data_IF_096168725963
#
_entry.id   IF_096168725963
#
_cell.length_a   1.000
_cell.length_b   1.000
_cell.length_c   1.000
_cell.angle_alpha   90.00
_cell.angle_beta   90.00
_cell.angle_gamma   90.00
#
_symmetry.space_group_name_H-M   'P 1'
#
loop_
_entity.id
_entity.type
_entity.pdbx_description
1 polymer ?
#
# COMPACT_ATOMS: atom_id res chain seq x y z
N UNK A 1 12.82 -5.52 1.20
CA UNK A 1 11.45 -4.88 1.24
C UNK A 1 10.58 -5.51 -0.01
N UNK A 2 9.49 -5.88 -0.18
CA UNK A 2 8.70 -6.27 -1.25
C UNK A 2 7.56 -5.07 -1.26
N UNK A 3 7.20 -4.16 -2.37
CA UNK A 3 6.21 -3.67 -2.70
C UNK A 3 5.18 -3.86 -3.56
N UNK A 4 4.06 -4.30 -2.96
CA UNK A 4 2.98 -4.18 -4.01
C UNK A 4 1.91 -2.95 -4.69
N UNK A 5 1.73 -2.96 -5.92
CA UNK A 5 1.25 -1.52 -6.74
C UNK A 5 2.89 -0.47 -6.72
N UNK A 6 3.58 -1.27 -6.52
CA UNK A 6 5.43 -0.51 -6.57
C UNK A 6 5.75 0.22 -7.83
N UNK A 7 5.16 0.55 -8.89
CA UNK A 7 5.67 0.81 -10.25
C UNK A 7 4.90 2.00 -10.39
N UNK A 8 4.09 3.07 -9.06
CA UNK A 8 3.82 4.66 -9.66
C UNK A 8 3.53 4.73 -8.62
N UNK A 9 3.04 6.26 -8.51
CA UNK A 9 2.73 7.07 -7.05
C UNK A 9 3.42 6.51 -6.12
N UNK A 10 2.54 6.32 -4.60
CA UNK A 10 3.07 6.08 -3.49
C UNK A 10 4.08 4.43 -3.39
N UNK A 11 3.14 3.86 -4.38
CA UNK A 11 4.68 2.62 -4.40
C UNK A 11 5.48 2.58 -4.97
N UNK A 12 6.38 3.85 -5.89
CA UNK A 12 7.42 4.41 -6.46
C UNK A 12 8.06 4.93 -5.44
N UNK A 13 7.59 5.96 -4.77
CA UNK A 13 7.98 6.86 -4.22
C UNK A 13 8.68 5.67 -3.17
N UNK A 14 7.72 4.86 -2.36
CA UNK A 14 8.32 4.07 -1.45
C UNK A 14 9.79 2.92 -1.60
N UNK A 15 9.18 2.58 -2.79
CA UNK A 15 10.31 2.18 -3.25
C UNK A 15 11.75 2.82 -3.64
N UNK A 16 11.77 4.17 -4.08
CA UNK A 16 12.57 5.08 -3.94
C UNK A 16 13.33 5.25 -2.65
N UNK A 17 12.63 5.25 -1.60
CA UNK A 17 12.94 5.70 0.31
C UNK A 17 13.71 4.21 0.88
N UNK A 18 12.66 3.10 0.32
CA UNK A 18 13.47 2.20 0.75
C UNK A 18 14.79 1.96 0.14
N UNK A 19 14.69 2.10 -1.14
CA UNK A 19 16.12 1.60 -1.92
C UNK A 19 17.37 2.76 -1.58
N UNK A 20 16.83 3.93 -1.14
CA UNK A 20 17.74 5.32 -0.28
C UNK A 20 18.44 4.54 1.15
N UNK A 21 17.88 4.38 1.65
CA UNK A 21 17.26 3.35 2.63
C UNK A 21 18.44 2.39 2.97
N UNK A 22 19.15 1.77 1.81
CA UNK A 22 19.63 0.81 1.64
C UNK A 22 19.17 -0.68 1.72
N UNK A 23 17.77 -0.88 1.57
CA UNK A 23 17.05 -2.66 1.25
C UNK A 23 17.19 -2.59 0.03
N UNK A 24 17.51 -4.02 0.28
CA UNK A 24 17.16 -4.90 -1.51
C UNK A 24 15.73 -4.53 -1.60
N UNK A 25 15.09 -3.95 -2.65
CA UNK A 25 13.96 -3.59 -2.95
C UNK A 25 13.60 -4.60 -4.36
N UNK A 26 12.09 -5.08 -3.98
CA UNK A 26 11.36 -5.58 -4.87
C UNK A 26 10.07 -5.07 -4.96
N UNK A 27 9.40 -4.83 -6.39
CA UNK A 27 8.04 -4.45 -6.66
C UNK A 27 7.59 -5.61 -7.47
N UNK A 28 5.52 -5.24 -6.80
CA UNK A 28 5.03 -5.99 -7.63
C UNK A 28 4.14 -5.18 -8.69
N UNK A 29 4.10 -4.97 -9.87
CA UNK A 29 3.13 -4.52 -10.71
C UNK A 29 2.45 -5.35 -12.06
N UNK A 30 0.88 -4.50 -11.89
CA UNK A 30 -0.07 -5.60 -12.82
C UNK A 30 0.31 -5.10 -14.31
N UNK A 31 0.03 -3.67 -14.24
CA UNK A 31 -0.37 -3.27 -16.45
C UNK A 31 0.90 -2.58 -16.75
N UNK A 32 1.53 -1.95 -15.72
CA UNK A 32 2.61 -0.54 -15.99
C UNK A 32 3.81 -1.22 -16.34
N UNK A 33 3.88 -2.07 -17.18
CA UNK A 33 5.29 -2.45 -17.38
C UNK A 33 6.66 -1.71 -17.73
N UNK A 34 6.04 -0.13 -18.51
CA UNK A 34 7.11 0.36 -18.95
C UNK A 34 7.36 1.49 -17.95
N UNK A 35 6.68 2.02 -16.64
CA UNK A 35 6.92 1.76 -15.39
C UNK A 35 7.98 1.37 -14.87
N UNK A 36 7.41 0.53 -14.32
CA UNK A 36 8.11 -0.80 -14.15
C UNK A 36 9.58 -0.98 -14.44
N UNK A 37 9.67 -1.23 -15.73
CA UNK A 37 11.33 -0.95 -16.40
C UNK A 37 11.91 0.22 -15.81
N UNK A 38 11.46 1.29 -16.19
CA UNK A 38 12.04 2.63 -15.92
C UNK A 38 12.30 2.79 -14.30
N UNK A 39 11.92 1.96 -13.66
CA UNK A 39 12.10 2.17 -11.71
C UNK A 39 13.43 0.74 -11.72
N UNK A 40 13.18 0.04 -12.61
CA UNK A 40 14.32 -0.87 -12.50
C UNK A 40 15.73 -0.12 -13.33
N UNK A 41 15.32 0.64 -14.05
CA UNK A 41 16.22 1.18 -14.56
C UNK A 41 17.22 2.56 -13.55
N UNK A 42 16.27 3.50 -13.03
CA UNK A 42 16.52 4.55 -12.06
C UNK A 42 17.27 3.85 -10.86
N UNK A 43 17.13 2.58 -10.09
CA UNK A 43 17.18 2.36 -9.21
C UNK A 43 17.56 0.71 -9.24
N UNK A 44 19.54 0.96 -9.39
CA UNK A 44 20.12 -0.36 -9.77
C UNK A 44 19.87 -1.34 -8.67
N UNK A 45 19.45 -3.01 -9.17
CA UNK A 45 19.42 -4.00 -8.12
C UNK A 45 17.62 -3.80 -7.74
N UNK A 46 17.01 -2.99 -7.81
CA UNK A 46 15.71 -3.39 -7.67
C UNK A 46 15.33 -4.55 -8.79
N UNK A 47 14.41 -5.25 -8.19
CA UNK A 47 13.60 -6.21 -9.22
C UNK A 47 12.15 -6.11 -9.57
N UNK A 48 11.91 -5.63 -10.80
CA UNK A 48 10.12 -5.67 -10.90
C UNK A 48 9.58 -7.18 -11.03
N UNK A 49 8.39 -7.43 -11.11
CA UNK A 49 7.96 -8.39 -11.41
C UNK A 49 6.28 -8.69 -11.63
N UNK A 50 6.06 -8.83 -12.39
CA UNK A 50 4.04 -8.85 -13.23
C UNK A 50 3.68 -9.50 -12.22
N UNK A 51 2.65 -9.07 -11.21
CA UNK A 51 1.89 -9.96 -10.89
C UNK A 51 0.33 -9.06 -10.52
N UNK A 52 -1.54 -9.86 -11.04
CA UNK A 52 -2.41 -9.17 -10.41
C UNK A 52 -2.10 -10.15 -9.06
N UNK A 53 -2.36 -9.18 -8.15
CA UNK A 53 -2.74 -9.38 -6.54
C UNK A 53 -4.40 -9.97 -6.46
N UNK A 54 -5.40 -9.55 -7.48
CA UNK A 54 -6.21 -10.26 -6.91
C UNK A 54 -6.52 -11.53 -7.23
N UNK A 55 -5.57 -11.93 -7.95
CA UNK A 55 -4.92 -13.80 -8.39
C UNK A 55 -4.10 -14.27 -7.40
N UNK A 56 -4.60 -15.10 -6.33
CA UNK A 56 -3.64 -15.77 -5.31
C UNK A 56 -2.58 -16.30 -5.77
N UNK A 57 -2.76 -17.05 -7.19
CA UNK A 57 -1.75 -17.94 -8.41
C UNK A 57 -0.67 -17.14 -8.52
N UNK A 58 -1.14 -16.23 -9.05
CA UNK A 58 -0.49 -14.92 -9.14
C UNK A 58 0.65 -14.08 -8.37
N UNK A 59 -0.11 -13.95 -7.09
CA UNK A 59 0.43 -13.89 -6.11
C UNK A 59 1.95 -14.78 -5.79
N UNK A 60 1.15 -16.46 -5.50
CA UNK A 60 2.16 -17.13 -5.33
C UNK A 60 3.45 -17.17 -5.98
N UNK A 61 3.34 -16.79 -7.90
CA UNK A 61 3.95 -17.35 -8.91
C UNK A 61 5.29 -16.02 -7.86
N UNK A 62 4.55 -14.83 -8.13
CA UNK A 62 5.39 -13.61 -7.87
C UNK A 62 6.01 -13.47 -6.72
N UNK A 63 5.95 -14.08 -5.60
CA UNK A 63 6.35 -13.93 -4.17
C UNK A 63 7.51 -15.12 -4.72
N UNK A 64 7.55 -16.17 -4.85
CA UNK A 64 8.46 -17.41 -5.23
C UNK A 64 9.63 -16.60 -5.70
N UNK A 65 9.50 -16.13 -6.98
CA UNK A 65 10.16 -15.23 -8.14
C UNK A 65 11.03 -14.15 -6.98
N UNK A 66 10.27 -13.45 -6.36
CA UNK A 66 10.61 -12.41 -5.33
C UNK A 66 11.97 -13.15 -4.35
N UNK A 67 11.50 -13.92 -3.75
CA UNK A 67 12.36 -14.73 -3.06
C UNK A 67 13.20 -15.64 -2.98
N UNK A 68 13.48 -15.97 -4.78
CA UNK A 68 14.12 -16.88 -5.28
C UNK A 68 15.72 -15.77 -5.84
N UNK A 69 15.38 -14.59 -6.57
CA UNK A 69 16.19 -13.20 -6.45
C UNK A 69 16.82 -12.87 -5.26
N UNK A 70 16.12 -12.05 -4.26
CA UNK A 70 16.75 -11.21 -3.31
C UNK A 70 15.98 -11.86 -1.89
N UNK A 71 16.33 -13.34 -1.94
CA UNK A 71 15.77 -13.72 -0.59
C UNK A 71 15.00 -13.45 0.01
N UNK A 72 14.81 -13.45 1.59
CA UNK A 72 13.22 -13.48 2.09
C UNK A 72 12.90 -12.73 2.10
N UNK A 73 11.81 -11.73 2.38
CA UNK A 73 11.02 -10.90 2.50
C UNK A 73 10.91 -10.14 3.71
N UNK A 74 11.41 -9.05 4.32
CA UNK A 74 11.72 -8.68 6.03
C UNK A 74 10.20 -7.70 6.21
N UNK A 75 10.41 -6.84 4.91
CA UNK A 75 9.64 -6.07 4.36
C UNK A 75 8.32 -6.23 3.74
N UNK A 76 7.11 -6.11 4.04
CA UNK A 76 5.65 -6.16 2.73
C UNK A 76 5.32 -4.91 3.10
N UNK A 77 4.89 -3.88 1.91
CA UNK A 77 4.09 -2.72 1.85
C UNK A 77 3.07 -2.93 0.74
N UNK A 78 1.74 -3.42 1.37
CA UNK A 78 0.72 -3.58 0.30
C UNK A 78 -0.29 -2.55 0.20
N UNK A 79 0.55 -1.78 -0.74
CA UNK A 79 0.02 -0.67 -1.37
C UNK A 79 -0.60 -0.71 -2.70
N UNK A 80 -0.83 -1.99 -3.37
CA UNK A 80 -1.65 -2.36 -4.49
C UNK A 80 -3.38 -1.68 -4.17
N UNK A 81 -4.05 -0.72 -5.28
CA UNK A 81 -5.12 -0.48 -5.01
C UNK A 81 -5.49 0.22 -6.21
N UNK A 82 -6.80 0.34 -6.52
CA UNK A 82 -7.91 0.79 -7.31
C UNK A 82 -8.89 1.57 -6.67
N UNK A 83 -9.44 2.96 -7.04
CA UNK A 83 -10.26 3.91 -6.90
C UNK A 83 -11.46 4.05 -8.21
N UNK A 84 -12.30 4.35 -7.80
CA UNK A 84 -13.50 4.12 -8.73
C UNK A 84 -14.64 5.23 -7.83
N UNK A 85 -15.01 6.67 -8.43
CA UNK A 85 -16.37 7.03 -7.86
C UNK A 85 -17.55 6.72 -8.79
N UNK A 86 -18.45 6.09 -8.25
CA UNK A 86 -20.01 6.02 -8.90
C UNK A 86 -20.68 5.89 -7.58
N UNK A 87 -22.15 6.05 -7.95
CA UNK A 87 -23.13 5.95 -6.84
C UNK A 87 -23.25 4.51 -6.20
N UNK A 88 -23.82 4.79 -5.39
CA UNK A 88 -23.73 3.23 -4.92
C UNK A 88 -25.07 1.80 -5.78
N UNK A 89 -25.87 3.19 -5.64
CA UNK A 89 -26.80 2.35 -7.06
C UNK A 89 -26.58 1.96 -7.98
N UNK A 90 -25.65 2.49 -8.49
CA UNK A 90 -25.14 1.79 -9.85
C UNK A 90 -23.93 0.93 -9.72
N UNK A 91 -23.23 0.86 -8.68
CA UNK A 91 -21.95 0.01 -8.66
C UNK A 91 -22.51 -1.43 -8.98
N UNK A 92 -22.25 -2.19 -9.92
CA UNK A 92 -22.56 -3.99 -9.82
C UNK A 92 -21.62 -4.84 -8.97
N UNK A 93 -22.52 -5.76 -8.82
CA UNK A 93 -21.71 -6.88 -7.69
C UNK A 93 -20.20 -6.69 -8.27
N UNK A 94 -20.51 -6.68 -9.53
CA UNK A 94 -18.97 -7.60 -10.40
C UNK A 94 -17.88 -6.29 -9.89
N UNK A 95 -18.48 -4.98 -9.81
CA UNK A 95 -17.61 -3.41 -9.44
C UNK A 95 -17.54 -3.85 -8.10
N UNK A 96 -17.96 -4.18 -7.43
CA UNK A 96 -17.50 -4.16 -5.83
C UNK A 96 -16.92 -5.76 -5.73
N UNK A 97 -16.89 -6.79 -6.39
CA UNK A 97 -15.92 -7.85 -6.01
C UNK A 97 -14.71 -7.54 -6.57
N UNK A 98 -14.22 -6.36 -7.63
CA UNK A 98 -12.99 -6.62 -8.36
C UNK A 98 -12.25 -5.20 -7.21
N UNK A 99 -13.12 -4.21 -6.90
CA UNK A 99 -12.41 -3.81 -5.94
C UNK A 99 -12.41 -4.19 -4.63
N UNK A 100 -13.26 -5.14 -3.99
CA UNK A 100 -12.62 -6.20 -2.80
C UNK A 100 -11.05 -6.99 -3.64
N UNK A 101 -11.41 -7.75 -4.12
CA UNK A 101 -10.65 -8.22 -4.75
C UNK A 101 -8.80 -7.70 -4.74
N UNK A 102 -8.75 -6.44 -5.69
CA UNK A 102 -7.54 -6.13 -5.79
C UNK A 102 -7.20 -5.34 -4.29
N UNK A 103 -8.00 -4.46 -3.36
CA UNK A 103 -7.64 -3.70 -2.21
C UNK A 103 -7.74 -4.43 -1.30
N UNK A 104 -8.70 -5.65 -0.92
CA UNK A 104 -8.64 -6.58 0.00
C UNK A 104 -7.68 -7.49 0.40
N UNK A 105 -8.35 -8.17 -0.96
CA UNK A 105 -7.96 -9.92 -0.86
C UNK A 105 -6.73 -10.10 -1.16
N UNK A 106 -5.85 -8.62 -2.39
CA UNK A 106 -4.64 -8.74 -2.53
C UNK A 106 -3.74 -8.84 -1.53
N UNK A 107 -4.06 -7.52 -0.22
CA UNK A 107 -3.23 -7.62 0.76
C UNK A 107 -3.30 -9.27 1.84
N UNK A 108 -4.25 -9.23 1.94
CA UNK A 108 -4.50 -11.01 2.40
C UNK A 108 -3.51 -12.06 1.72
N UNK A 109 -3.53 -12.51 0.76
CA UNK A 109 -2.89 -13.12 -0.37
C UNK A 109 -1.18 -12.54 0.18
N UNK A 110 -0.68 -11.80 -0.05
CA UNK A 110 0.45 -10.99 0.19
C UNK A 110 0.94 -11.62 1.45
N UNK A 111 0.21 -11.10 2.64
CA UNK A 111 0.23 -11.26 3.86
C UNK A 111 0.58 -12.87 4.24
N UNK A 112 -0.33 -13.46 3.41
CA UNK A 112 -0.29 -14.81 4.31
C UNK A 112 0.78 -15.75 3.57
N UNK A 113 1.52 -15.47 2.29
CA UNK A 113 2.30 -15.16 1.33
C UNK A 113 3.88 -15.45 2.27
N UNK A 114 4.22 -13.54 2.80
CA UNK A 114 4.98 -13.02 3.88
C UNK A 114 5.54 -13.86 5.06
N UNK A 115 3.99 -13.79 6.04
CA UNK A 115 3.95 -14.40 7.41
C UNK A 115 4.61 -15.92 7.63
N UNK A 116 4.79 -16.87 6.78
CA UNK A 116 5.70 -17.90 7.32
C UNK A 116 7.07 -17.41 7.23
N UNK A 117 7.46 -17.52 6.40
CA UNK A 117 8.71 -16.63 6.30
C UNK A 117 9.62 -15.84 7.88
N UNK A 118 8.73 -14.85 7.90
CA UNK A 118 8.93 -13.84 9.16
C UNK A 118 8.33 -14.64 10.52
N UNK A 119 7.55 -15.48 10.67
CA UNK A 119 7.51 -15.81 11.66
C UNK A 119 8.48 -17.00 12.55
N UNK A 120 9.21 -17.97 11.01
CA UNK A 120 10.43 -18.43 11.00
C UNK A 120 11.78 -17.68 12.12
N UNK A 121 11.62 -16.49 11.44
CA UNK A 121 12.85 -15.86 11.74
C UNK A 121 12.77 -14.87 12.73
N UNK A 122 11.53 -15.30 13.75
CA UNK A 122 10.42 -14.05 14.74
C UNK A 122 11.04 -12.69 14.35
N UNK A 123 10.71 -12.17 13.40
CA UNK A 123 11.05 -10.64 12.39
C UNK A 123 10.41 -10.61 11.46
N UNK A 124 9.67 -9.54 11.00
CA UNK A 124 9.12 -8.72 10.04
C UNK A 124 8.35 -7.31 10.41
N UNK A 125 8.02 -6.66 9.05
CA UNK A 125 7.24 -5.77 9.33
C UNK A 125 6.40 -5.50 7.94
N UNK A 126 5.04 -5.49 8.24
CA UNK A 126 4.08 -5.33 7.43
C UNK A 126 3.41 -4.01 7.73
N UNK A 127 3.40 -3.80 6.15
CA UNK A 127 2.82 -2.11 6.18
C UNK A 127 1.45 -2.25 5.17
N UNK A 128 0.39 -1.47 5.26
CA UNK A 128 -0.70 -1.79 4.75
C UNK A 128 -1.00 -0.21 4.19
N UNK A 129 -1.44 0.02 3.07
CA UNK A 129 -2.01 1.93 2.41
C UNK A 129 -3.30 1.17 2.53
N UNK A 130 -3.98 2.09 3.59
CA UNK A 130 -5.48 2.26 3.49
C UNK A 130 -5.47 3.96 2.99
N UNK A 131 -6.26 4.22 3.34
CA UNK A 131 -7.30 5.40 3.03
C UNK A 131 -7.66 6.43 3.85
N UNK A 132 -7.96 7.53 4.32
CA UNK A 132 -8.67 8.30 4.88
C UNK A 132 -9.98 7.92 4.91
N UNK A 133 -10.51 7.79 3.81
CA UNK A 133 -11.77 6.91 3.61
C UNK A 133 -12.06 5.46 4.04
N UNK A 134 -10.87 4.80 4.40
CA UNK A 134 -10.95 3.80 5.15
C UNK A 134 -11.60 4.09 6.71
N UNK A 135 -11.40 5.43 7.07
CA UNK A 135 -11.36 5.66 8.97
C UNK A 135 -13.09 6.29 8.21
N UNK A 136 -13.04 7.20 7.82
CA UNK A 136 -14.58 8.02 7.64
C UNK A 136 -15.31 7.59 6.93
N UNK A 137 -15.34 6.54 5.45
CA UNK A 137 -15.88 6.69 4.47
C UNK A 137 -16.00 8.00 3.52
N UNK A 138 -16.11 7.62 2.49
CA UNK A 138 -16.20 8.50 1.29
C UNK A 138 -17.45 8.55 0.14
N UNK A 139 -17.88 9.96 0.30
CA UNK A 139 -19.56 9.46 -0.75
C UNK A 139 -19.03 9.49 -2.23
N UNK A 140 -20.04 8.55 -2.69
CA UNK A 140 -19.27 7.74 -4.21
C UNK A 140 -18.48 6.87 -4.11
N UNK A 141 -17.93 6.98 -2.80
CA UNK A 141 -16.86 5.61 -2.92
C UNK A 141 -16.93 4.22 -1.75
N UNK A 142 -17.96 3.57 -2.13
CA UNK A 142 -18.77 2.99 -0.97
C UNK A 142 -17.64 2.03 -1.24
N UNK A 143 -17.69 1.37 -1.92
CA UNK A 143 -16.98 -0.10 -1.98
C UNK A 143 -15.45 -0.15 -1.77
N UNK A 144 -15.48 0.91 -2.42
CA UNK A 144 -13.12 1.43 -1.82
C UNK A 144 -13.34 1.62 -0.35
N UNK A 145 -14.05 2.59 0.11
CA UNK A 145 -14.16 3.23 1.54
C UNK A 145 -14.50 1.30 2.59
N UNK A 146 -15.14 0.49 1.84
CA UNK A 146 -15.30 -0.87 2.76
C UNK A 146 -13.81 -2.10 2.75
N UNK A 147 -13.52 -1.52 1.29
CA UNK A 147 -12.08 -2.49 1.38
C UNK A 147 -10.99 -1.66 2.03
N UNK A 148 -10.97 -0.60 1.99
CA UNK A 148 -9.59 0.44 3.02
C UNK A 148 -9.95 0.49 4.29
N UNK A 149 -11.40 -0.09 4.36
CA UNK A 149 -11.93 -0.32 5.96
C UNK A 149 -11.29 -1.69 6.39
N UNK A 150 -11.40 -2.59 5.52
CA UNK A 150 -11.14 -3.79 6.04
C UNK A 150 -9.65 -3.91 6.30
N UNK A 151 -8.83 -3.44 5.54
CA UNK A 151 -7.15 -3.45 5.41
C UNK A 151 -6.78 -2.79 6.84
N UNK A 152 -8.06 -1.52 7.13
CA UNK A 152 -7.33 -1.30 8.94
C UNK A 152 -7.77 -2.44 10.03
N UNK A 153 -9.32 -3.34 9.71
CA UNK A 153 -9.78 -4.41 10.43
C UNK A 153 -8.01 -5.55 10.58
N UNK A 154 -8.02 -5.66 9.00
CA UNK A 154 -6.79 -6.84 8.80
C UNK A 154 -5.84 -6.43 9.63
N UNK A 155 -5.12 -5.22 9.28
CA UNK A 155 -3.97 -4.83 10.16
C UNK A 155 -3.98 -4.95 11.68
N UNK A 156 -4.93 -4.52 12.38
CA UNK A 156 -5.32 -4.47 13.25
C UNK A 156 -5.02 -6.33 14.15
N UNK A 157 -6.05 -7.14 13.22
CA UNK A 157 -6.20 -8.53 13.90
C UNK A 157 -4.48 -9.16 13.70
N UNK A 158 -3.97 -8.97 12.42
CA UNK A 158 -2.85 -9.42 12.47
C UNK A 158 -1.52 -8.99 13.48
N UNK A 159 -1.42 -7.93 13.76
CA UNK A 159 -0.81 -6.90 15.17
C UNK A 159 -0.78 -7.66 16.17
N UNK A 160 -2.13 -7.94 16.50
CA UNK A 160 -2.14 -8.94 17.68
C UNK A 160 -1.77 -10.19 17.15
N UNK A 161 -2.05 -11.03 16.33
CA UNK A 161 -1.97 -12.24 16.11
C UNK A 161 -0.54 -12.82 15.69
N UNK A 162 0.48 -11.28 15.43
CA UNK A 162 1.70 -11.82 15.01
C UNK A 162 3.07 -11.33 16.08
N UNK A 163 2.01 -10.40 16.82
CA UNK A 163 2.88 -9.51 17.86
C UNK A 163 3.98 -10.62 18.48
N UNK A 164 3.59 -11.87 19.22
CA UNK A 164 4.33 -12.77 19.91
C UNK A 164 5.48 -13.27 18.77
N UNK A 165 4.97 -12.97 17.48
CA UNK A 165 6.19 -13.56 16.67
C UNK A 165 7.33 -12.62 16.21
N UNK A 166 7.51 -11.38 16.46
CA UNK A 166 8.14 -10.12 17.08
C UNK A 166 8.02 -9.38 15.13
N UNK A 167 7.03 -9.58 15.18
CA UNK A 167 6.06 -9.07 13.91
C UNK A 167 5.32 -7.91 13.77
N UNK A 168 5.76 -6.45 13.49
CA UNK A 168 5.02 -5.07 13.35
C UNK A 168 3.87 -5.35 12.55
N UNK A 169 2.65 -4.97 12.63
CA UNK A 169 1.71 -4.73 11.95
C UNK A 169 1.21 -3.42 11.77
N UNK A 170 1.70 -2.32 10.56
CA UNK A 170 0.91 -0.77 10.74
C UNK A 170 -0.04 -0.69 9.26
N UNK A 171 -0.93 0.09 9.77
CA UNK A 171 -1.51 0.81 8.31
C UNK A 171 -1.07 2.44 8.31
N UNK A 172 -1.10 3.00 7.35
CA UNK A 172 -1.11 3.99 6.78
C UNK A 172 -2.29 4.39 6.50
N UNK A 173 -2.68 5.68 6.56
CA UNK A 173 -4.30 6.30 5.57
C UNK A 173 -3.73 7.56 5.15
N UNK A 174 -3.73 7.44 3.93
CA UNK A 174 -3.11 8.83 2.97
C UNK A 174 -4.40 10.02 3.02
N UNK A 175 -4.53 10.57 2.76
CA UNK A 175 -5.28 11.89 2.45
C UNK A 175 -5.40 11.83 1.14
N UNK A 176 -5.15 13.47 0.22
CA UNK A 176 -5.61 13.42 -0.86
C UNK A 176 -4.28 13.69 -1.62
N UNK A 177 -3.21 12.75 -2.15
CA UNK A 177 -1.98 12.54 -2.53
C UNK A 177 -1.60 13.43 -3.53
N UNK A 178 -1.19 14.10 -4.55
CA UNK A 178 -0.91 14.49 -5.75
C UNK A 178 -0.17 13.19 -6.44
N UNK A 179 -0.27 12.41 -7.33
CA UNK A 179 -0.26 11.07 -7.70
C UNK A 179 -0.99 10.85 -9.13
N UNK A 180 -1.15 10.36 -10.19
CA UNK A 180 -1.31 9.72 -10.88
C UNK A 180 -2.67 9.33 -11.12
N UNK A 181 -3.09 8.86 -9.65
CA UNK A 181 -4.47 8.45 -9.57
C UNK A 181 -5.08 10.15 -9.33
N UNK A 182 -4.91 11.11 -9.45
CA UNK A 182 -5.44 12.67 -9.25
C UNK A 182 -5.97 13.00 -11.08
N UNK A 183 -4.99 11.84 -11.90
CA UNK A 183 -5.02 13.00 -13.38
C UNK A 183 -6.11 13.54 -13.84
N UNK A 184 -7.25 12.38 -13.84
CA UNK A 184 -8.73 12.74 -14.10
C UNK A 184 -9.04 14.60 -13.30
N UNK A 185 -8.42 14.64 -12.06
CA UNK A 185 -9.00 15.95 -11.69
C UNK A 185 -8.78 16.89 -12.28
N UNK A 186 -9.19 18.78 -12.48
CA UNK A 186 -8.83 19.93 -13.21
C UNK A 186 -8.10 20.14 -12.48
N UNK A 187 -7.15 21.54 -12.60
CA UNK A 187 -6.22 22.59 -11.51
C UNK A 187 -7.19 22.83 -10.51
N UNK A 188 -8.49 23.26 -10.91
CA UNK A 188 -9.24 24.08 -9.82
C UNK A 188 -9.93 22.83 -8.94
N UNK A 189 -10.19 21.67 -9.35
CA UNK A 189 -10.53 20.57 -7.89
C UNK A 189 -9.20 20.50 -6.99
N UNK A 190 -8.21 20.60 -7.97
CA UNK A 190 -6.78 20.25 -7.12
C UNK A 190 -7.12 21.11 -6.08
N UNK A 191 -7.01 22.89 -6.42
CA UNK A 191 -6.60 23.95 -5.60
C UNK A 191 -7.77 24.07 -4.81
N UNK A 192 -9.40 23.23 -4.82
CA UNK A 192 -10.45 23.04 -3.78
C UNK A 192 -9.72 22.31 -2.85
N UNK A 193 -9.74 20.94 -3.33
CA UNK A 193 -8.91 20.15 -1.86
C UNK A 193 -8.30 20.73 -1.47
N UNK A 194 -6.84 21.13 -2.34
CA UNK A 194 -5.97 21.88 -1.03
C UNK A 194 -6.93 22.69 -0.09
N UNK A 195 -7.53 23.65 -0.78
CA UNK A 195 -8.06 24.75 0.42
C UNK A 195 -8.64 23.87 1.69
N UNK A 196 -9.40 23.22 1.00
CA UNK A 196 -10.22 22.31 2.11
C UNK A 196 -9.13 21.39 3.11
N UNK A 197 -8.27 21.66 2.96
CA UNK A 197 -7.31 20.42 3.58
C UNK A 197 -6.26 21.36 4.46
N UNK A 198 -6.72 21.22 5.77
CA UNK A 198 -5.67 22.00 6.96
C UNK A 198 -4.36 22.53 7.12
N UNK A 199 -3.86 22.08 6.16
CA UNK A 199 -2.06 22.07 5.75
C UNK A 199 -2.35 22.96 4.39
N UNK A 200 -3.30 23.67 4.10
CA UNK A 200 -3.29 24.57 2.79
C UNK A 200 -2.87 23.79 1.22
N UNK A 201 -2.49 22.27 1.39
CA UNK A 201 -2.00 21.84 -0.09
C UNK A 201 -2.22 19.90 -0.12
N UNK A 202 -2.16 19.69 -1.06
CA UNK A 202 -2.14 18.31 -1.39
C UNK A 202 -0.60 17.67 -1.00
N UNK A 203 -1.00 16.88 -0.33
CA UNK A 203 0.04 15.95 -0.03
C UNK A 203 1.21 15.22 -0.93
N UNK A 204 2.23 14.93 -0.75
CA UNK A 204 3.13 14.41 -1.63
C UNK A 204 3.09 12.75 -1.88
N UNK A 205 3.69 11.95 -2.14
CA UNK A 205 3.84 10.92 -2.41
C UNK A 205 4.98 10.29 -1.83
N UNK A 206 6.16 11.17 -1.23
CA UNK A 206 7.41 10.79 -0.54
C UNK A 206 7.15 11.20 0.33
N UNK A 207 6.29 11.80 1.00
CA UNK A 207 6.08 12.28 2.32
C UNK A 207 4.80 10.56 3.20
N UNK A 208 4.36 10.12 2.19
CA UNK A 208 3.83 9.08 2.75
C UNK A 208 5.12 8.11 2.71
N UNK A 209 5.95 7.76 2.11
CA UNK A 209 7.25 6.81 1.51
C UNK A 209 7.93 6.79 2.99
N UNK A 210 8.53 8.28 3.37
CA UNK A 210 9.34 8.28 4.58
C UNK A 210 8.34 8.01 5.60
N UNK A 211 7.38 7.61 5.93
CA UNK A 211 6.54 7.13 7.10
C UNK A 211 6.76 5.43 7.12
N UNK A 212 6.98 5.18 5.61
CA UNK A 212 6.65 3.88 5.42
C UNK A 212 8.23 3.08 6.14
N UNK A 213 9.21 3.95 5.49
CA UNK A 213 10.59 3.65 6.12
C UNK A 213 10.87 3.70 7.18
N UNK A 214 10.32 4.64 7.85
CA UNK A 214 10.37 5.25 9.77
C UNK A 214 9.83 3.56 10.27
N UNK A 215 8.59 3.29 9.90
CA UNK A 215 7.37 2.49 10.90
C UNK A 215 8.18 1.10 10.06
N UNK A 216 9.26 0.64 9.31
CA UNK A 216 9.77 -0.52 8.72
C UNK A 216 11.28 -0.42 9.48
N UNK A 217 11.56 0.44 9.93
CA UNK A 217 13.23 0.41 10.90
C UNK A 217 12.74 0.13 12.23
N UNK A 218 14.20 -0.09 12.86
CA UNK A 218 14.37 -0.57 14.26
C UNK A 218 13.66 0.37 15.17
N UNK A 219 13.64 1.73 15.15
CA UNK A 219 13.36 2.58 15.65
C UNK A 219 11.52 2.40 16.32
N UNK A 220 11.02 1.96 15.45
CA UNK A 220 9.26 1.69 15.22
C UNK A 220 9.13 0.00 15.85
N UNK A 221 10.26 -0.56 16.47
CA UNK A 221 9.50 -1.77 16.97
C UNK A 221 8.77 -2.31 17.83
N UNK A 222 8.49 -1.20 18.79
CA UNK A 222 7.29 -1.03 19.96
C UNK A 222 5.95 -0.78 18.90
N UNK A 223 5.82 0.00 17.85
CA UNK A 223 4.42 0.20 17.54
C UNK A 223 3.72 -1.10 15.83
N UNK A 224 2.63 -1.02 16.88
CA UNK A 224 1.96 -2.39 15.78
C UNK A 224 0.21 -2.19 16.28
N UNK A 225 -0.37 -1.99 14.86
CA UNK A 225 -1.82 -2.10 15.31
C UNK A 225 -2.39 -0.87 15.05
N UNK A 226 -1.33 -0.24 14.90
CA UNK A 226 -1.99 1.47 14.74
C UNK A 226 -2.21 1.95 13.25
N UNK A 227 -2.86 2.75 13.06
CA UNK A 227 -3.12 3.55 12.01
C UNK A 227 -3.71 5.04 11.78
N UNK A 228 -2.40 5.07 10.61
CA UNK A 228 -1.43 6.49 10.49
C UNK A 228 -1.65 7.78 9.44
N UNK A 229 -2.53 8.77 9.87
CA UNK A 229 -2.94 9.37 8.83
C UNK A 229 -1.95 10.15 8.23
N UNK A 230 -1.88 10.30 7.18
CA UNK A 230 -0.84 11.33 6.57
C UNK A 230 -1.92 11.80 5.71
N UNK A 231 -2.76 12.99 6.10
CA UNK A 231 -4.11 13.61 5.58
C UNK A 231 -3.77 15.00 5.54
N UNK A 232 -3.12 15.60 6.11
CA UNK A 232 -2.96 16.86 6.06
C UNK A 232 -3.85 17.34 7.51
N UNK A 233 -4.87 16.79 7.83
CA UNK A 233 -5.48 17.30 9.07
C UNK A 233 -6.88 17.20 8.29
N UNK A 234 -7.33 16.73 7.20
CA UNK A 234 -8.56 16.19 6.61
C UNK A 234 -9.34 14.90 7.74
N UNK A 235 -8.80 14.49 8.33
CA UNK A 235 -8.97 13.58 9.59
C UNK A 235 -8.58 13.43 10.52
N UNK A 236 -9.18 13.77 11.76
CA UNK A 236 -8.32 13.53 12.99
C UNK A 236 -9.20 12.13 14.13
#
# INVERSE_FOLDING_TARGET
MLSAGGARGIGAAAARAFWQAGYRVAVLYHTHAEAAAALEKALPGLLAVQCDVASRASCEVAFHTVEQAVGHVDVLVSNAGIAQQKLFTDITPEEWQHMLDVNLSGAFHLCQLALPGMIRRKAGRILTVSSMWGQTGGSCEVHYSAAKAGLIGLTKALAKEEGPSGITVNCVAPGVIDTDMMAAFTAEDKAALAEETPVGRLGSADEVAQLLVFLAGESAGYITGQVFGVNGGLVI
#
